data_IF_695679879416
#
_entry.id   IF_695679879416
#
_cell.length_a   1.000
_cell.length_b   1.000
_cell.length_c   1.000
_cell.angle_alpha   90.00
_cell.angle_beta   90.00
_cell.angle_gamma   90.00
#
_symmetry.space_group_name_H-M   'P 1'
#
loop_
_entity.id
_entity.type
_entity.pdbx_description
1 polymer ?
#
# COMPACT_ATOMS: atom_id res chain seq x y z
N UNK A 1 0.90 42.60 2.20
CA UNK A 1 0.49 42.45 3.78
C UNK A 1 1.62 41.69 4.31
N UNK A 2 2.12 42.13 5.14
CA UNK A 2 3.14 41.35 5.65
C UNK A 2 2.87 39.92 7.02
N UNK A 3 1.79 40.05 7.11
CA UNK A 3 1.00 39.46 8.01
C UNK A 3 0.58 38.42 7.66
N UNK A 4 -0.06 38.07 6.48
CA UNK A 4 -0.35 36.72 5.79
C UNK A 4 0.77 36.02 5.47
N UNK A 5 1.62 36.65 5.11
CA UNK A 5 3.04 35.44 4.67
C UNK A 5 3.52 35.02 5.76
N UNK A 6 3.79 36.17 6.63
CA UNK A 6 4.13 35.13 8.45
C UNK A 6 3.19 34.00 8.63
N UNK A 7 2.12 34.41 8.66
CA UNK A 7 1.13 33.59 9.13
C UNK A 7 1.01 32.19 8.24
N UNK A 8 1.00 32.12 6.91
CA UNK A 8 1.65 30.95 5.77
C UNK A 8 2.85 30.11 6.35
N UNK A 9 3.44 31.25 6.26
CA UNK A 9 5.35 30.64 6.85
C UNK A 9 4.64 29.99 8.32
N UNK A 10 4.95 30.21 9.26
CA UNK A 10 4.08 29.39 10.61
C UNK A 10 3.50 28.00 10.49
N UNK A 11 2.17 28.07 9.16
CA UNK A 11 1.51 26.99 9.20
C UNK A 11 2.66 25.94 8.69
N UNK A 12 3.00 26.65 7.94
CA UNK A 12 3.29 25.08 6.94
C UNK A 12 4.77 24.63 7.85
N UNK A 13 5.55 25.42 9.10
CA UNK A 13 6.56 25.19 9.69
C UNK A 13 5.64 23.97 10.53
N UNK A 14 4.54 24.32 11.24
CA UNK A 14 3.68 23.37 12.01
C UNK A 14 2.74 22.37 11.37
N UNK A 15 2.64 22.15 10.09
CA UNK A 15 2.67 21.22 9.57
C UNK A 15 3.43 20.16 9.33
N UNK A 16 4.58 20.85 8.70
CA UNK A 16 5.93 20.03 8.89
C UNK A 16 6.39 19.82 10.09
N UNK A 17 6.50 19.95 10.52
CA UNK A 17 6.64 19.37 12.67
C UNK A 17 5.57 18.44 13.09
N UNK A 18 4.50 18.59 12.52
CA UNK A 18 3.18 17.30 12.69
C UNK A 18 3.30 16.07 12.07
N UNK A 19 3.74 16.48 10.84
CA UNK A 19 4.14 15.27 9.74
C UNK A 19 4.82 14.79 9.94
N UNK A 20 6.00 14.98 10.59
CA UNK A 20 7.70 14.85 10.88
C UNK A 20 6.97 13.73 12.29
N UNK A 21 7.00 14.39 13.45
CA UNK A 21 5.86 13.78 14.47
C UNK A 21 5.15 12.29 14.17
N UNK A 22 4.31 12.88 12.97
CA UNK A 22 3.52 11.11 12.90
C UNK A 22 4.44 10.12 12.02
N UNK A 23 4.91 10.68 11.07
CA UNK A 23 5.69 9.54 10.81
C UNK A 23 6.73 9.15 11.75
N UNK A 24 7.58 9.56 12.60
CA UNK A 24 7.90 9.22 13.34
C UNK A 24 7.30 8.07 14.32
N UNK A 25 6.03 8.44 14.77
CA UNK A 25 4.99 7.34 15.52
C UNK A 25 4.56 6.49 14.69
N UNK A 26 4.23 6.56 13.20
CA UNK A 26 4.07 5.33 12.44
C UNK A 26 4.91 4.71 12.48
N UNK A 27 6.59 5.38 12.08
CA UNK A 27 7.60 4.44 12.04
C UNK A 27 8.05 3.84 13.14
N UNK A 28 7.58 3.95 14.06
CA UNK A 28 7.95 2.92 15.75
C UNK A 28 6.54 2.20 16.62
N UNK A 29 5.45 2.18 15.39
CA UNK A 29 4.55 1.23 15.38
C UNK A 29 4.77 -0.52 15.65
N UNK A 30 4.62 -1.01 16.25
CA UNK A 30 4.91 -2.78 16.01
C UNK A 30 4.18 -2.95 14.90
N UNK A 31 3.29 -2.80 14.88
CA UNK A 31 2.48 -3.54 13.04
C UNK A 31 3.57 -2.68 12.15
N UNK A 32 4.16 -1.15 11.70
CA UNK A 32 5.15 -1.47 10.69
C UNK A 32 6.62 -1.78 10.80
N UNK A 33 7.09 -1.92 12.21
CA UNK A 33 8.34 -2.64 12.41
C UNK A 33 8.22 -4.01 11.87
N UNK A 34 6.73 -4.88 12.17
CA UNK A 34 6.67 -6.03 11.98
C UNK A 34 6.47 -6.07 9.86
N UNK A 35 6.17 -5.23 9.73
CA UNK A 35 5.65 -5.49 7.72
C UNK A 35 7.44 -5.23 7.58
N UNK A 36 8.05 -4.29 8.12
CA UNK A 36 9.29 -3.96 7.80
C UNK A 36 10.55 -5.15 8.11
N UNK A 37 9.98 -5.87 8.89
CA UNK A 37 10.93 -7.19 9.20
C UNK A 37 10.49 -8.12 7.67
N UNK A 38 9.39 -8.57 7.84
CA UNK A 38 8.62 -9.29 7.20
C UNK A 38 9.31 -9.10 5.56
N UNK A 39 9.31 -8.05 5.33
CA UNK A 39 9.19 -7.32 3.94
C UNK A 39 10.86 -7.27 3.67
N UNK A 40 11.39 -7.15 5.05
CA UNK A 40 13.26 -7.99 4.60
C UNK A 40 13.57 -9.71 4.21
N UNK A 41 12.36 -9.82 5.24
CA UNK A 41 12.68 -11.56 5.00
C UNK A 41 12.34 -12.06 3.61
N UNK A 42 11.65 -11.49 3.07
CA UNK A 42 10.54 -11.71 1.87
C UNK A 42 11.73 -11.53 0.15
N UNK A 43 12.08 -10.11 0.89
CA UNK A 43 13.46 -9.34 0.15
C UNK A 43 14.54 -10.83 0.12
N UNK A 44 15.29 -11.33 0.91
CA UNK A 44 16.54 -11.77 1.40
C UNK A 44 16.17 -13.51 0.95
N UNK A 45 14.62 -14.33 0.34
CA UNK A 45 14.71 -15.67 -0.24
C UNK A 45 15.00 -15.50 -1.13
N UNK A 46 15.27 -16.45 -2.06
CA UNK A 46 15.95 -17.03 -2.94
C UNK A 46 14.57 -17.74 -3.52
N UNK A 47 13.68 -18.02 -2.84
CA UNK A 47 12.59 -18.94 -3.14
C UNK A 47 11.26 -18.44 -3.47
N UNK A 48 10.98 -16.92 -2.99
CA UNK A 48 10.62 -16.16 -3.12
C UNK A 48 10.58 -15.10 -4.22
N UNK A 49 12.14 -14.63 -4.36
CA UNK A 49 12.23 -14.05 -5.33
C UNK A 49 11.98 -14.97 -6.46
N UNK A 50 12.14 -16.31 -7.13
CA UNK A 50 11.96 -17.27 -7.91
C UNK A 50 10.23 -17.10 -8.30
N UNK A 51 9.73 -17.32 -7.19
CA UNK A 51 7.82 -17.18 -7.24
C UNK A 51 7.66 -16.06 -8.01
N UNK A 52 8.20 -15.05 -7.57
CA UNK A 52 7.72 -13.01 -7.85
C UNK A 52 8.14 -13.23 -9.37
N UNK A 53 9.59 -13.75 -9.49
CA UNK A 53 10.01 -13.87 -11.00
C UNK A 53 9.03 -14.78 -11.96
N UNK A 54 8.44 -15.87 -11.36
CA UNK A 54 7.33 -16.74 -12.58
C UNK A 54 6.29 -15.59 -12.53
N UNK A 55 5.34 -15.55 -11.91
CA UNK A 55 4.60 -14.15 -11.40
C UNK A 55 4.77 -13.26 -12.58
N UNK A 56 6.07 -12.52 -12.64
CA UNK A 56 6.25 -11.75 -13.32
C UNK A 56 6.03 -11.98 -14.81
N UNK A 57 6.79 -13.42 -15.22
CA UNK A 57 6.74 -13.34 -16.44
C UNK A 57 5.33 -13.68 -17.14
N UNK A 58 4.56 -14.55 -16.00
CA UNK A 58 3.28 -15.02 -16.60
C UNK A 58 2.19 -13.75 -16.84
N UNK A 59 2.35 -12.56 -15.75
CA UNK A 59 2.12 -11.47 -15.67
C UNK A 59 2.08 -10.30 -16.96
N UNK A 60 3.46 -10.64 -17.47
CA UNK A 60 4.12 -9.80 -19.34
C UNK A 60 3.61 -10.77 -20.09
N UNK A 61 3.38 -11.95 -20.34
CA UNK A 61 2.92 -12.96 -21.32
C UNK A 61 1.43 -12.69 -21.20
N UNK A 62 0.69 -12.56 -20.32
CA UNK A 62 -0.48 -12.04 -20.25
C UNK A 62 -0.99 -11.01 -20.52
N UNK A 63 -0.65 -10.03 -20.47
CA UNK A 63 -0.61 -8.84 -21.13
C UNK A 63 -0.47 -8.32 -22.61
N UNK A 64 1.10 -9.17 -23.01
CA UNK A 64 1.41 -9.12 -24.62
C UNK A 64 0.12 -10.35 -25.14
N UNK A 65 -0.34 -11.32 -24.93
CA UNK A 65 -1.11 -11.97 -25.38
C UNK A 65 -2.96 -10.65 -25.60
N UNK A 66 -3.62 -10.00 -24.65
CA UNK A 66 -4.26 -8.95 -24.59
C UNK A 66 -4.46 -7.90 -25.96
N UNK A 67 -3.03 -7.73 -26.35
CA UNK A 67 -2.53 -6.32 -27.42
C UNK A 67 -3.29 -7.37 -28.40
N UNK A 68 -3.36 -8.45 -28.91
CA UNK A 68 -3.53 -9.19 -30.42
C UNK A 68 -4.60 -10.32 -30.16
N UNK A 69 -5.09 -10.70 -28.93
CA UNK A 69 -5.55 -11.61 -29.22
C UNK A 69 -7.40 -11.29 -28.15
N UNK A 70 -8.44 -11.26 -28.44
CA UNK A 70 -9.45 -11.11 -27.34
C UNK A 70 -9.76 -11.80 -25.72
N UNK A 71 -10.36 -11.59 -24.98
CA UNK A 71 -10.28 -12.06 -23.66
C UNK A 71 -10.70 -13.06 -23.80
N UNK A 72 -11.49 -13.71 -25.19
CA UNK A 72 -12.22 -15.25 -24.77
C UNK A 72 -11.49 -15.86 -25.51
N UNK A 73 -10.67 -16.13 -26.00
CA UNK A 73 -9.54 -16.82 -26.75
C UNK A 73 -8.85 -17.58 -26.01
N UNK A 74 -8.89 -18.75 -26.31
CA UNK A 74 -7.63 -20.25 -25.38
C UNK A 74 -6.52 -19.63 -25.08
N UNK A 75 -5.73 -18.83 -26.00
CA UNK A 75 -4.56 -18.37 -25.37
C UNK A 75 -4.72 -17.38 -24.04
N UNK A 76 -5.76 -16.81 -24.14
CA UNK A 76 -5.79 -15.71 -23.23
C UNK A 76 -6.60 -16.18 -22.07
N UNK A 77 -7.10 -17.47 -22.07
CA UNK A 77 -7.55 -17.93 -21.39
C UNK A 77 -6.83 -19.15 -20.39
N UNK A 78 -5.80 -19.28 -21.41
CA UNK A 78 -4.65 -20.58 -20.64
C UNK A 78 -4.13 -18.93 -19.66
N UNK A 79 -3.46 -17.93 -20.69
CA UNK A 79 -1.97 -17.66 -19.85
C UNK A 79 -3.13 -16.79 -18.52
N UNK A 80 -3.88 -16.69 -18.70
CA UNK A 80 -5.09 -15.85 -17.23
C UNK A 80 -4.25 -16.66 -16.12
N UNK A 81 -5.00 -18.16 -16.52
CA UNK A 81 -4.80 -19.38 -15.47
C UNK A 81 -3.13 -19.35 -15.13
N UNK A 82 -2.40 -19.64 -16.15
CA UNK A 82 -1.05 -19.40 -15.66
C UNK A 82 -0.49 -18.59 -14.70
N UNK A 83 -1.25 -17.14 -15.03
CA UNK A 83 -0.82 -16.52 -13.88
C UNK A 83 -1.54 -16.26 -13.01
N UNK A 84 -2.66 -16.94 -12.40
CA UNK A 84 -3.50 -16.89 -11.39
C UNK A 84 -2.64 -18.01 -10.71
N UNK A 85 -2.32 -19.17 -11.24
CA UNK A 85 -1.99 -20.20 -10.34
C UNK A 85 -0.28 -20.13 -10.43
N UNK A 86 0.41 -19.13 -10.73
CA UNK A 86 1.44 -17.96 -10.32
C UNK A 86 1.47 -17.62 -8.91
N UNK A 87 0.31 -16.67 -8.99
CA UNK A 87 -0.04 -15.79 -8.17
C UNK A 87 -0.35 -16.33 -6.98
N UNK A 88 -0.77 -18.01 -6.56
CA UNK A 88 -1.16 -18.68 -5.93
C UNK A 88 0.16 -19.07 -5.13
N UNK A 89 0.66 -19.73 -6.07
CA UNK A 89 2.01 -20.09 -5.45
C UNK A 89 2.95 -19.29 -4.62
N UNK A 90 2.78 -18.21 -5.04
CA UNK A 90 3.79 -16.84 -4.22
C UNK A 90 3.06 -16.53 -3.36
N UNK A 91 1.43 -16.43 -3.14
CA UNK A 91 1.07 -15.81 -1.98
C UNK A 91 0.75 -17.06 -0.72
N UNK A 92 1.29 -18.07 -1.08
CA UNK A 92 1.25 -19.81 -0.61
C UNK A 92 2.49 -19.44 0.00
N UNK A 93 3.39 -19.20 0.09
CA UNK A 93 4.94 -19.05 0.71
C UNK A 93 4.70 -18.74 2.56
N UNK A 94 5.36 -19.18 2.95
CA UNK A 94 5.00 -18.70 4.44
C UNK A 94 5.55 -17.38 4.81
N UNK A 95 6.80 -16.81 4.15
CA UNK A 95 7.28 -15.33 4.09
C UNK A 95 6.04 -14.34 3.68
N UNK A 96 5.67 -15.16 2.09
CA UNK A 96 4.74 -14.15 1.86
C UNK A 96 3.14 -13.85 2.63
N UNK A 97 2.83 -15.02 3.18
CA UNK A 97 1.66 -15.25 3.60
C UNK A 97 2.04 -13.80 5.16
N UNK A 98 2.91 -14.35 5.62
CA UNK A 98 2.92 -13.61 7.07
C UNK A 98 3.34 -11.56 6.15
N UNK A 99 4.05 -11.48 5.43
CA UNK A 99 3.99 -9.89 4.84
C UNK A 99 2.57 -9.68 4.46
N UNK A 100 1.91 -10.30 3.77
CA UNK A 100 0.76 -9.98 3.57
C UNK A 100 -0.51 -9.82 4.98
N UNK A 101 -0.01 -10.54 5.80
CA UNK A 101 -1.16 -10.45 6.74
C UNK A 101 -0.62 -9.11 7.66
N UNK A 102 0.82 -8.62 8.04
CA UNK A 102 1.13 -7.50 8.59
C UNK A 102 0.88 -6.54 7.22
N UNK A 103 0.57 -6.53 6.27
CA UNK A 103 0.42 -5.46 5.29
C UNK A 103 -0.90 -5.14 5.51
N UNK A 104 -2.01 -5.82 6.06
CA UNK A 104 -3.34 -5.89 6.33
C UNK A 104 -3.68 -5.15 7.29
N UNK A 105 -2.53 -5.42 8.60
CA UNK A 105 -3.07 -4.06 9.76
C UNK A 105 -2.26 -3.16 9.58
N UNK A 106 -1.10 -3.00 8.64
CA UNK A 106 -0.65 -1.29 8.36
C UNK A 106 -1.69 -0.72 7.73
N UNK A 107 -2.38 -1.52 6.69
CA UNK A 107 -3.39 -0.50 6.10
C UNK A 107 -4.47 -0.69 6.91
N UNK A 108 -5.41 -1.13 7.93
CA UNK A 108 -6.35 -0.89 8.42
C UNK A 108 -5.81 0.53 9.43
N UNK A 109 -4.52 0.31 9.82
CA UNK A 109 -3.77 1.56 10.84
C UNK A 109 -4.16 3.32 9.60
N UNK A 110 -3.32 2.59 8.53
CA UNK A 110 -3.83 4.19 7.88
C UNK A 110 -4.77 4.50 7.46
N UNK A 111 -5.73 3.69 7.29
CA UNK A 111 -7.47 3.68 7.20
C UNK A 111 -8.23 4.33 8.48
N UNK A 112 -7.38 4.20 9.82
CA UNK A 112 -7.99 4.87 10.97
C UNK A 112 -7.22 6.07 10.84
N UNK A 113 -6.36 6.25 10.82
CA UNK A 113 -5.22 7.82 10.67
C UNK A 113 -6.17 8.62 9.54
N UNK A 114 -6.38 7.71 8.35
CA UNK A 114 -7.47 8.94 7.60
C UNK A 114 -8.93 9.23 7.62
N UNK A 115 -9.42 8.41 8.49
CA UNK A 115 -10.46 8.42 9.32
C UNK A 115 -10.52 9.79 10.01
N UNK A 116 -9.80 9.41 10.86
CA UNK A 116 -9.52 10.92 12.23
C UNK A 116 -9.43 12.14 11.57
N UNK A 117 -8.46 11.62 10.53
CA UNK A 117 -7.75 13.22 10.05
C UNK A 117 -9.08 14.18 9.47
N UNK A 118 -9.84 12.97 8.33
CA UNK A 118 -10.54 13.57 7.93
C UNK A 118 -12.18 13.91 8.90
N UNK A 119 -12.01 13.28 9.84
CA UNK A 119 -13.45 13.43 10.88
C UNK A 119 -12.63 15.08 11.38
N UNK A 120 -11.56 15.29 11.85
CA UNK A 120 -11.00 16.22 12.33
C UNK A 120 -11.51 17.63 11.42
N UNK A 121 -10.75 17.37 10.64
CA UNK A 121 -10.80 18.31 8.78
C UNK A 121 -12.61 19.18 8.65
N UNK A 122 -13.39 17.84 8.95
CA UNK A 122 -14.78 18.36 8.64
C UNK A 122 -15.15 18.82 9.59
N UNK A 123 -14.94 18.64 10.73
CA UNK A 123 -15.28 19.16 12.34
C UNK A 123 -15.05 21.03 12.15
N UNK A 124 -13.29 20.78 11.87
CA UNK A 124 -13.53 22.32 11.96
C UNK A 124 -13.74 23.21 10.46
N UNK A 125 -13.94 22.93 9.40
CA UNK A 125 -14.32 23.26 8.37
C UNK A 125 -15.65 23.70 8.04
N UNK A 126 -16.65 22.03 8.49
CA UNK A 126 -18.20 22.67 8.52
C UNK A 126 -18.65 22.93 9.71
N UNK A 127 -18.80 23.87 10.84
CA UNK A 127 -19.25 23.86 11.88
C UNK A 127 -20.63 23.12 11.98
N UNK A 128 -21.14 22.32 12.24
CA UNK A 128 -22.89 22.17 12.26
C UNK A 128 -23.57 23.38 13.36
N UNK A 129 -24.09 23.83 12.39
CA UNK A 129 -25.40 24.89 12.78
C UNK A 129 -25.61 23.99 13.96
N UNK A 130 -25.64 24.67 15.51
CA UNK A 130 -26.73 24.47 16.31
C UNK A 130 -28.19 24.81 16.32
N UNK A 131 -28.71 24.25 15.82
CA UNK A 131 -30.38 24.47 15.28
C UNK A 131 -31.33 24.49 16.68
#
# INVERSE_FOLDING_TARGET
MPYLIYNIFNMDEKISELTYKLKEQLNNDPRVIALNESEKKMNESEDVMALSYRKDIALDHYNQLLKYYSDDSKVVVKARQDLANAKKELESHPLVREYLSNYQQVRLLFEQVNQTLFSMLNNDMCPKENK
#
